data_IF_637881832505
#
_entry.id   IF_637881832505
#
_cell.length_a   1.000
_cell.length_b   1.000
_cell.length_c   1.000
_cell.angle_alpha   90.00
_cell.angle_beta   90.00
_cell.angle_gamma   90.00
#
_symmetry.space_group_name_H-M   'P 1'
#
loop_
_entity.id
_entity.type
_entity.pdbx_description
1 polymer ?
#
# COMPACT_ATOMS: atom_id res chain seq x y z
N UNK A 1 -74.78 -32.20 39.35
CA UNK A 1 -74.18 -31.60 39.68
C UNK A 1 -73.47 -32.26 40.93
N UNK A 2 -74.16 -33.03 41.97
CA UNK A 2 -72.84 -33.60 42.96
C UNK A 2 -72.22 -34.54 43.35
N UNK A 3 -72.31 -35.50 41.97
CA UNK A 3 -71.22 -36.27 41.98
C UNK A 3 -70.40 -36.28 41.12
N UNK A 4 -70.13 -34.62 39.94
CA UNK A 4 -68.80 -33.98 39.86
C UNK A 4 -67.77 -33.23 40.86
N UNK A 5 -67.96 -33.04 41.88
CA UNK A 5 -67.29 -32.54 42.68
C UNK A 5 -66.50 -33.26 43.62
N UNK A 6 -67.00 -34.57 43.58
CA UNK A 6 -66.62 -35.58 44.48
C UNK A 6 -65.00 -36.39 43.64
N UNK A 7 -65.11 -36.08 42.21
CA UNK A 7 -64.24 -36.46 41.48
C UNK A 7 -63.17 -35.45 41.06
N UNK A 8 -63.39 -34.41 41.53
CA UNK A 8 -62.49 -32.98 41.55
C UNK A 8 -61.69 -33.18 42.69
N UNK A 9 -62.11 -33.77 43.95
CA UNK A 9 -61.70 -33.70 45.03
C UNK A 9 -60.48 -34.96 45.52
N UNK A 10 -60.93 -36.16 44.84
CA UNK A 10 -60.30 -36.97 44.62
C UNK A 10 -58.92 -36.84 43.58
N UNK A 11 -58.92 -36.19 42.38
CA UNK A 11 -58.22 -36.28 41.81
C UNK A 11 -56.74 -35.78 42.22
N UNK A 12 -55.96 -36.93 42.03
CA UNK A 12 -54.40 -36.52 42.83
C UNK A 12 -53.48 -36.00 41.28
N UNK A 13 -54.14 -36.13 40.09
CA UNK A 13 -53.49 -35.33 39.10
C UNK A 13 -53.60 -33.66 38.71
N UNK A 14 -54.60 -32.96 39.52
CA UNK A 14 -54.65 -31.66 39.83
C UNK A 14 -53.16 -31.15 40.09
N UNK A 15 -52.69 -31.97 41.26
CA UNK A 15 -51.41 -31.15 41.54
C UNK A 15 -50.57 -30.98 40.47
N UNK A 16 -50.14 -31.41 39.67
CA UNK A 16 -49.43 -31.38 38.74
C UNK A 16 -49.71 -30.31 37.62
N UNK A 17 -50.97 -30.16 37.49
CA UNK A 17 -51.64 -29.04 36.35
C UNK A 17 -51.21 -27.60 37.14
N UNK A 18 -51.78 -27.63 38.48
CA UNK A 18 -51.54 -26.55 39.68
C UNK A 18 -50.05 -26.19 39.42
N UNK A 19 -49.07 -26.57 39.97
CA UNK A 19 -47.40 -27.32 39.97
C UNK A 19 -47.04 -26.36 38.44
N UNK A 20 -47.34 -27.16 37.22
CA UNK A 20 -47.05 -26.73 36.21
C UNK A 20 -47.56 -25.48 35.58
N UNK A 21 -48.78 -24.89 35.94
CA UNK A 21 -49.28 -23.41 35.87
C UNK A 21 -48.42 -22.61 36.64
N UNK A 22 -48.15 -22.75 38.16
CA UNK A 22 -47.11 -22.09 38.59
C UNK A 22 -45.82 -22.08 38.18
N UNK A 23 -45.46 -22.94 37.71
CA UNK A 23 -44.07 -22.86 37.02
C UNK A 23 -43.60 -22.53 35.80
N UNK A 24 -44.50 -22.69 34.74
CA UNK A 24 -44.57 -22.46 33.20
C UNK A 24 -45.02 -20.88 32.99
N UNK A 25 -44.98 -19.74 33.71
CA UNK A 25 -44.78 -18.30 33.09
C UNK A 25 -43.16 -17.89 33.84
N UNK A 26 -42.47 -18.73 35.14
CA UNK A 26 -41.24 -18.57 34.88
C UNK A 26 -40.04 -19.46 33.69
N UNK A 27 -40.70 -20.55 33.39
CA UNK A 27 -39.76 -21.09 32.33
C UNK A 27 -40.07 -20.45 31.53
N UNK A 28 -41.33 -19.83 30.99
CA UNK A 28 -41.67 -18.91 29.65
C UNK A 28 -40.64 -17.82 29.17
N UNK A 29 -40.24 -17.11 30.68
CA UNK A 29 -39.52 -15.47 31.22
C UNK A 29 -38.35 -16.04 30.96
N UNK A 30 -37.80 -16.82 31.22
CA UNK A 30 -36.12 -17.70 31.08
C UNK A 30 -35.96 -17.93 29.64
N UNK A 31 -36.73 -18.80 28.91
CA UNK A 31 -36.46 -19.29 27.44
C UNK A 31 -36.89 -18.14 26.74
N UNK A 32 -37.91 -17.06 26.41
CA UNK A 32 -38.14 -15.44 25.60
C UNK A 32 -37.24 -15.22 26.49
N UNK A 33 -36.49 -14.47 27.70
CA UNK A 33 -35.39 -13.83 28.17
C UNK A 33 -34.12 -14.06 27.37
N UNK A 34 -33.73 -15.42 26.95
CA UNK A 34 -32.71 -15.91 26.27
C UNK A 34 -32.87 -15.47 24.81
N UNK A 35 -34.00 -15.93 24.19
CA UNK A 35 -34.01 -15.39 22.71
C UNK A 35 -34.11 -14.00 22.58
N UNK A 36 -34.92 -13.00 23.06
CA UNK A 36 -34.37 -11.25 23.41
C UNK A 36 -32.75 -10.85 23.18
N UNK A 37 -32.17 -11.80 24.01
CA UNK A 37 -30.62 -11.58 24.36
C UNK A 37 -29.70 -11.80 23.05
N UNK A 38 -30.52 -13.57 22.76
CA UNK A 38 -29.60 -13.73 21.75
C UNK A 38 -29.94 -12.66 20.15
N UNK A 39 -31.15 -12.06 20.09
CA UNK A 39 -31.70 -11.36 18.97
C UNK A 39 -30.55 -10.32 19.04
N UNK A 40 -30.97 -9.67 20.25
CA UNK A 40 -30.25 -8.02 20.65
C UNK A 40 -28.66 -8.30 20.42
N UNK A 41 -27.55 -9.20 21.10
CA UNK A 41 -26.61 -9.25 20.30
C UNK A 41 -26.02 -9.65 18.92
N UNK A 42 -27.19 -10.22 18.14
CA UNK A 42 -27.21 -10.16 16.99
C UNK A 42 -27.55 -9.46 16.26
N UNK A 43 -28.17 -8.53 16.53
CA UNK A 43 -28.34 -6.95 15.91
C UNK A 43 -27.09 -6.16 16.22
N UNK A 44 -26.73 -6.08 17.44
CA UNK A 44 -25.74 -5.02 17.55
C UNK A 44 -24.52 -5.59 16.83
N UNK A 45 -24.76 -7.22 16.76
CA UNK A 45 -22.95 -7.32 15.46
C UNK A 45 -23.33 -6.72 14.14
N UNK A 46 -25.06 -6.86 13.88
CA UNK A 46 -24.83 -6.44 12.31
C UNK A 46 -24.72 -5.13 12.37
N UNK A 47 -25.26 -3.96 13.26
CA UNK A 47 -25.31 -2.46 13.67
C UNK A 47 -24.26 -2.65 13.38
N UNK A 48 -23.32 -3.29 14.57
CA UNK A 48 -21.36 -2.97 14.03
C UNK A 48 -21.14 -2.72 12.79
N UNK A 49 -21.11 -3.89 12.05
CA UNK A 49 -20.73 -4.22 10.87
C UNK A 49 -20.96 -3.25 9.80
N UNK A 50 -22.65 -2.77 9.81
CA UNK A 50 -23.02 -1.62 8.75
C UNK A 50 -22.28 -0.47 9.30
N UNK A 51 -22.35 0.07 10.28
CA UNK A 51 -21.51 1.26 10.92
C UNK A 51 -20.32 1.38 10.62
N UNK A 52 -19.36 0.49 10.40
CA UNK A 52 -18.35 -0.33 10.52
C UNK A 52 -17.76 0.12 8.69
N UNK A 53 -18.57 -0.51 7.77
CA UNK A 53 -18.71 -0.02 6.17
C UNK A 53 -19.23 1.48 6.05
N UNK A 54 -20.24 1.79 6.80
CA UNK A 54 -20.65 3.26 6.37
C UNK A 54 -19.38 4.20 6.90
N UNK A 55 -18.68 4.32 7.70
CA UNK A 55 -17.97 4.65 8.12
C UNK A 55 -16.72 5.06 7.15
N UNK A 56 -15.77 3.83 6.70
CA UNK A 56 -15.45 3.25 5.50
C UNK A 56 -15.80 4.46 4.57
N UNK A 57 -16.97 3.93 4.00
CA UNK A 57 -17.12 4.31 2.79
C UNK A 57 -17.35 6.03 2.84
N UNK A 58 -17.95 6.71 3.86
CA UNK A 58 -17.69 8.00 4.47
C UNK A 58 -16.39 8.79 4.05
N UNK A 59 -15.29 7.86 4.64
CA UNK A 59 -13.78 7.96 4.80
C UNK A 59 -13.24 8.15 3.39
N UNK A 60 -13.64 7.25 2.72
CA UNK A 60 -12.96 7.30 1.27
C UNK A 60 -13.83 8.45 0.43
N UNK A 61 -14.78 8.87 0.22
CA UNK A 61 -15.61 10.18 0.01
C UNK A 61 -14.95 11.34 0.24
N UNK A 62 -14.87 11.37 1.73
CA UNK A 62 -13.89 12.63 2.25
C UNK A 62 -12.95 13.01 1.89
N UNK A 63 -11.94 12.05 1.40
CA UNK A 63 -10.72 11.67 0.83
C UNK A 63 -10.74 11.96 -0.39
N UNK A 64 -11.52 12.02 -1.16
CA UNK A 64 -11.69 12.02 -2.39
C UNK A 64 -12.77 13.70 -3.32
N UNK A 65 -13.40 14.18 -2.19
CA UNK A 65 -14.12 15.30 -2.59
C UNK A 65 -14.04 16.29 -1.08
N UNK A 66 -13.48 16.37 -0.51
CA UNK A 66 -13.15 16.92 0.69
C UNK A 66 -14.01 16.81 1.83
N UNK A 67 -13.69 16.87 2.86
CA UNK A 67 -14.06 16.84 4.54
C UNK A 67 -15.57 17.62 4.84
N UNK A 68 -16.38 17.51 4.17
CA UNK A 68 -17.86 18.04 3.89
C UNK A 68 -18.83 17.21 5.00
N UNK A 69 -19.61 17.62 6.37
CA UNK A 69 -20.36 16.84 7.07
C UNK A 69 -21.45 16.59 6.32
N UNK A 70 -22.07 17.43 5.43
CA UNK A 70 -23.47 17.11 5.07
C UNK A 70 -23.45 16.13 3.64
N UNK A 71 -22.08 16.41 2.89
CA UNK A 71 -22.13 14.68 2.18
C UNK A 71 -21.83 13.63 2.95
N UNK A 72 -20.87 13.77 3.91
CA UNK A 72 -20.22 12.77 5.21
C UNK A 72 -21.75 11.89 5.13
N UNK A 73 -22.51 12.59 5.83
CA UNK A 73 -24.11 12.17 6.35
C UNK A 73 -24.75 11.76 5.18
N UNK A 74 -25.04 12.15 3.94
CA UNK A 74 -25.73 11.29 2.77
C UNK A 74 -25.17 10.42 2.64
N UNK A 75 -23.89 9.85 2.45
CA UNK A 75 -23.29 8.54 2.16
C UNK A 75 -22.91 7.46 3.45
N UNK A 76 -23.19 7.90 4.44
CA UNK A 76 -23.65 7.38 5.88
C UNK A 76 -24.95 6.74 5.64
N UNK A 77 -25.92 7.63 5.59
CA UNK A 77 -27.64 7.01 5.35
C UNK A 77 -27.80 6.13 4.15
N UNK A 78 -26.50 6.17 3.05
CA UNK A 78 -27.28 5.25 2.27
C UNK A 78 -26.83 4.13 2.02
N UNK A 79 -25.71 3.90 2.85
CA UNK A 79 -25.24 2.25 3.41
C UNK A 79 -25.90 1.66 4.21
N UNK A 80 -26.44 2.64 5.36
CA UNK A 80 -27.18 2.36 6.34
C UNK A 80 -28.75 1.81 5.84
N UNK A 81 -29.10 2.60 5.33
CA UNK A 81 -30.62 2.40 4.44
C UNK A 81 -30.45 1.19 3.41
N UNK A 82 -29.12 1.20 2.88
CA UNK A 82 -28.95 -0.33 1.46
C UNK A 82 -28.82 -1.29 2.81
N UNK A 83 -28.10 -1.80 3.80
CA UNK A 83 -28.08 -2.79 4.51
C UNK A 83 -28.93 -3.14 5.70
N UNK A 84 -29.80 -2.02 6.29
CA UNK A 84 -30.66 -2.10 6.92
C UNK A 84 -32.49 -2.25 6.95
N UNK A 85 -32.98 -1.22 6.13
CA UNK A 85 -34.15 -0.94 5.84
C UNK A 85 -35.54 -1.81 5.61
N UNK A 86 -34.52 -2.88 4.89
CA UNK A 86 -35.43 -4.71 4.50
C UNK A 86 -35.50 -5.61 5.28
N UNK A 87 -34.00 -5.51 5.98
CA UNK A 87 -33.58 -6.37 7.01
C UNK A 87 -34.70 -6.13 8.20
N UNK A 88 -34.95 -4.71 8.85
CA UNK A 88 -35.60 -4.92 10.23
C UNK A 88 -37.17 -3.71 10.09
N UNK A 89 -37.95 -4.17 9.18
CA UNK A 89 -39.45 -3.37 9.39
C UNK A 89 -39.74 -3.16 10.39
N UNK A 90 -40.14 -1.98 10.67
CA UNK A 90 -40.70 -1.17 11.80
C UNK A 90 -39.92 -0.81 12.84
N UNK A 91 -38.32 -1.00 12.40
CA UNK A 91 -37.50 -0.14 12.96
C UNK A 91 -36.72 1.18 12.75
N UNK A 92 -36.77 1.94 13.65
CA UNK A 92 -35.92 3.37 12.92
C UNK A 92 -34.13 3.68 13.19
N UNK A 93 -33.41 4.14 12.20
CA UNK A 93 -32.64 4.41 12.39
C UNK A 93 -32.01 5.54 12.27
N UNK A 94 -30.99 6.00 13.39
CA UNK A 94 -30.47 7.47 13.13
C UNK A 94 -28.94 6.95 13.08
N UNK A 95 -28.32 7.95 12.32
CA UNK A 95 -27.12 8.06 11.82
C UNK A 95 -26.52 9.52 12.29
N UNK A 96 -25.54 9.75 13.15
CA UNK A 96 -24.67 10.41 13.56
C UNK A 96 -23.28 10.75 12.79
N UNK A 97 -22.72 11.38 12.04
CA UNK A 97 -21.54 11.74 11.90
C UNK A 97 -20.58 12.79 12.07
N UNK A 98 -19.39 12.59 12.58
CA UNK A 98 -18.74 13.84 13.81
C UNK A 98 -17.25 14.19 12.67
N UNK A 99 -16.71 15.06 11.82
CA UNK A 99 -15.38 15.01 11.36
C UNK A 99 -14.53 15.60 12.46
N UNK A 100 -13.48 15.33 12.54
CA UNK A 100 -12.62 15.95 12.86
C UNK A 100 -10.99 16.10 11.50
N UNK A 101 -11.39 17.13 11.57
CA UNK A 101 -10.43 17.80 10.21
C UNK A 101 -8.99 17.39 10.70
N UNK A 102 -8.73 18.24 11.49
CA UNK A 102 -6.95 18.05 12.11
C UNK A 102 -6.66 16.75 12.18
N UNK A 103 -7.56 15.55 13.09
CA UNK A 103 -7.07 14.28 13.03
C UNK A 103 -7.45 13.46 12.12
N UNK A 104 -7.79 14.03 11.23
CA UNK A 104 -8.27 13.23 9.90
C UNK A 104 -9.07 11.99 9.92
N UNK A 105 -10.13 12.33 11.30
CA UNK A 105 -10.91 11.14 12.02
C UNK A 105 -11.77 11.23 11.53
N UNK A 106 -12.92 10.24 11.25
CA UNK A 106 -14.62 10.38 11.33
C UNK A 106 -15.20 9.34 11.70
N UNK A 107 -16.25 9.62 12.84
CA UNK A 107 -17.06 9.09 13.79
C UNK A 107 -18.31 8.87 13.52
N UNK A 108 -18.67 7.99 13.24
CA UNK A 108 -20.21 7.74 13.43
C UNK A 108 -20.58 7.22 14.43
N UNK A 109 -21.89 7.36 14.58
CA UNK A 109 -22.88 6.62 15.79
C UNK A 109 -24.15 6.73 15.12
N UNK A 110 -24.38 5.04 15.24
CA UNK A 110 -25.72 4.32 14.41
C UNK A 110 -26.44 4.09 15.64
N UNK A 111 -27.92 4.36 15.76
CA UNK A 111 -28.94 4.14 16.57
C UNK A 111 -29.92 3.46 16.53
N UNK A 112 -30.29 2.50 16.75
CA UNK A 112 -31.92 1.74 16.40
C UNK A 112 -32.60 1.98 17.83
N UNK A 113 -33.69 2.29 17.30
CA UNK A 113 -35.10 2.55 18.14
C UNK A 113 -36.50 1.58 17.32
N UNK A 114 -37.02 1.39 18.38
CA UNK A 114 -38.71 0.69 17.37
C UNK A 114 -38.26 -0.44 17.50
N UNK A 115 -37.40 -1.42 17.79
CA UNK A 115 -37.72 -2.56 17.35
C UNK A 115 -38.44 -3.50 18.48
N UNK A 116 -39.21 -4.45 17.78
CA UNK A 116 -40.70 -5.38 18.66
C UNK A 116 -40.05 -6.76 19.47
N UNK A 117 -39.08 -6.65 20.34
CA UNK A 117 -38.61 -7.85 21.23
C UNK A 117 -39.69 -8.31 21.83
N UNK A 118 -39.49 -9.82 22.49
CA UNK A 118 -40.79 -10.23 23.00
C UNK A 118 -41.06 -9.57 24.26
N UNK A 119 -40.59 -9.77 25.05
CA UNK A 119 -40.32 -9.19 26.64
C UNK A 119 -39.60 -7.21 27.27
N UNK A 120 -38.54 -7.66 25.98
CA UNK A 120 -38.20 -6.23 25.89
C UNK A 120 -38.46 -5.17 25.00
N UNK A 121 -39.45 -5.14 24.57
CA UNK A 121 -40.24 -4.48 23.55
C UNK A 121 -41.15 -3.93 24.22
N UNK A 122 -40.96 -3.23 25.74
CA UNK A 122 -42.14 -2.48 26.40
C UNK A 122 -41.54 -1.26 26.69
N UNK A 123 -40.36 -1.19 26.44
CA UNK A 123 -39.43 -0.02 26.72
C UNK A 123 -39.18 1.09 25.37
N UNK A 124 -40.25 1.68 25.15
CA UNK A 124 -40.26 2.72 24.26
C UNK A 124 -39.88 4.07 24.38
N UNK A 125 -39.10 4.90 23.74
CA UNK A 125 -38.63 6.00 24.10
C UNK A 125 -37.23 6.03 24.54
N UNK A 126 -36.05 5.51 24.75
CA UNK A 126 -34.88 5.36 25.04
C UNK A 126 -34.12 4.34 23.91
N UNK A 127 -33.06 4.51 23.07
CA UNK A 127 -32.65 3.85 22.02
C UNK A 127 -32.05 2.97 22.52
N UNK A 128 -32.84 1.31 21.87
CA UNK A 128 -32.34 -0.10 22.12
C UNK A 128 -30.97 -0.40 22.07
N UNK A 129 -30.24 0.50 20.68
CA UNK A 129 -28.86 -0.56 20.63
C UNK A 129 -28.05 1.08 19.66
N UNK A 130 -27.27 1.11 20.33
CA UNK A 130 -26.61 2.18 19.66
C UNK A 130 -24.80 1.91 19.66
N UNK A 131 -24.21 1.75 18.63
CA UNK A 131 -22.88 1.72 17.80
C UNK A 131 -22.18 2.73 17.92
N UNK A 132 -20.88 2.60 17.52
CA UNK A 132 -20.10 3.67 17.07
C UNK A 132 -18.99 2.69 16.23
N UNK A 133 -18.35 3.67 15.16
CA UNK A 133 -17.42 3.64 14.34
C UNK A 133 -16.54 4.20 13.89
N UNK A 134 -15.14 4.29 13.70
CA UNK A 134 -14.47 5.18 13.97
C UNK A 134 -13.52 4.85 12.76
N UNK A 135 -13.38 5.48 11.60
CA UNK A 135 -12.57 5.36 10.50
C UNK A 135 -11.38 6.86 10.49
N UNK A 136 -10.48 6.57 10.20
CA UNK A 136 -9.06 7.68 9.58
C UNK A 136 -8.65 7.51 8.58
N UNK A 137 -9.08 8.65 7.55
CA UNK A 137 -8.85 9.25 6.19
C UNK A 137 -7.44 9.21 5.89
N UNK A 138 -6.26 8.75 5.93
CA UNK A 138 -4.90 9.29 5.55
C UNK A 138 -5.13 10.24 4.20
N UNK A 139 -5.98 11.35 3.92
CA UNK A 139 -5.86 12.17 2.70
C UNK A 139 -4.59 11.98 1.93
N UNK A 140 -4.94 11.74 0.65
CA UNK A 140 -4.25 11.65 -0.74
C UNK A 140 -2.46 12.16 -0.06
N UNK A 141 -2.27 10.47 0.81
CA UNK A 141 -0.52 10.15 0.57
C UNK A 141 -0.31 9.69 -0.57
N UNK A 142 0.51 10.70 -1.16
CA UNK A 142 1.16 10.58 -2.34
C UNK A 142 2.12 9.20 -2.07
N UNK A 143 2.10 8.15 -2.77
CA UNK A 143 2.75 7.15 -2.82
C UNK A 143 4.01 7.02 -3.83
N UNK A 144 4.92 7.08 -2.95
CA UNK A 144 6.69 7.41 -3.80
C UNK A 144 7.28 6.03 -3.84
N UNK A 145 7.18 5.68 -2.68
CA UNK A 145 7.57 4.27 -2.16
C UNK A 145 6.78 2.75 -1.76
N UNK A 146 6.51 2.07 -2.93
CA UNK A 146 5.27 0.95 -2.60
C UNK A 146 6.62 -0.62 -2.36
N UNK A 147 6.48 -0.92 -1.42
CA UNK A 147 7.51 -2.49 -1.09
C UNK A 147 6.60 -3.60 -1.25
N UNK A 148 5.85 -4.71 -1.89
CA UNK A 148 5.25 -5.32 -2.22
C UNK A 148 5.22 -6.56 -1.57
N UNK A 149 6.48 -7.15 -0.65
CA UNK A 149 6.36 -8.32 -0.13
C UNK A 149 5.70 -8.35 0.78
N UNK A 150 4.69 -9.15 0.70
CA UNK A 150 3.71 -9.47 1.74
C UNK A 150 4.37 -10.21 3.00
N UNK A 151 5.22 -10.89 3.25
CA UNK A 151 6.11 -11.58 3.91
C UNK A 151 7.31 -11.28 3.77
N UNK A 152 8.20 -11.50 5.08
CA UNK A 152 9.62 -11.52 4.90
C UNK A 152 10.10 -10.42 5.77
N UNK A 153 11.22 -10.82 6.60
CA UNK A 153 11.96 -9.84 7.51
C UNK A 153 13.13 -8.43 6.69
N UNK A 154 12.82 -7.04 7.43
CA UNK A 154 13.69 -6.36 6.40
C UNK A 154 13.27 -5.87 5.19
N UNK A 155 12.08 -6.06 4.88
CA UNK A 155 11.76 -5.93 3.22
C UNK A 155 12.40 -5.08 2.57
N UNK A 156 11.97 -3.83 3.67
CA UNK A 156 12.29 -2.33 2.94
C UNK A 156 13.37 -2.34 4.06
N UNK A 157 14.67 -2.06 3.74
CA UNK A 157 15.85 -2.10 4.94
C UNK A 157 16.41 -0.39 4.33
N UNK A 158 16.61 0.56 5.08
CA UNK A 158 17.67 1.53 5.07
C UNK A 158 19.13 1.23 6.35
N UNK A 159 20.36 1.69 5.98
CA UNK A 159 21.37 1.35 6.75
C UNK A 159 22.32 2.09 6.53
N UNK A 160 23.40 1.53 7.74
CA UNK A 160 24.93 3.03 7.56
C UNK A 160 24.36 4.72 7.81
N UNK A 161 24.74 5.18 7.10
CA UNK A 161 24.51 6.68 6.82
C UNK A 161 24.19 7.28 5.59
N UNK A 162 22.88 6.47 5.76
CA UNK A 162 21.98 6.74 4.37
C UNK A 162 20.57 7.45 4.44
N UNK A 163 20.33 8.34 3.61
CA UNK A 163 19.12 9.15 4.06
C UNK A 163 17.81 9.31 2.86
N UNK A 164 16.36 8.86 3.07
CA UNK A 164 15.74 8.72 1.75
C UNK A 164 14.89 10.17 2.24
N UNK A 165 14.70 11.15 1.73
CA UNK A 165 14.14 12.27 1.57
C UNK A 165 13.35 12.67 0.47
N UNK A 166 11.78 12.46 1.09
CA UNK A 166 10.55 11.87 0.54
C UNK A 166 9.66 12.87 0.97
N UNK A 167 9.41 14.16 1.37
CA UNK A 167 8.83 14.85 1.84
C UNK A 167 7.45 15.33 1.69
N UNK A 168 7.37 15.25 0.42
CA UNK A 168 6.17 15.74 -0.35
C UNK A 168 5.53 14.20 -0.37
N UNK A 169 5.71 13.22 0.00
CA UNK A 169 5.44 12.06 -0.71
C UNK A 169 5.83 10.73 0.97
N UNK A 170 4.76 9.53 0.46
CA UNK A 170 4.44 8.29 1.71
C UNK A 170 5.56 7.47 1.22
N UNK A 171 5.89 6.38 2.12
CA UNK A 171 6.56 5.71 2.18
C UNK A 171 5.65 4.54 2.43
N UNK A 172 5.29 3.22 2.26
CA UNK A 172 4.57 2.00 2.02
C UNK A 172 5.44 0.42 1.61
N UNK A 173 5.14 0.12 3.10
CA UNK A 173 5.56 -1.66 2.87
C UNK A 173 4.37 -2.52 3.53
N UNK A 174 3.96 -3.45 2.30
CA UNK A 174 2.95 -4.29 2.25
C UNK A 174 3.78 -5.72 3.48
N UNK A 175 4.77 -5.61 4.10
CA UNK A 175 4.96 -6.81 4.58
C UNK A 175 4.75 -6.88 6.56
N UNK A 176 3.60 -8.25 6.36
CA UNK A 176 3.13 -8.41 7.79
C UNK A 176 3.99 -8.81 9.17
N UNK A 177 5.57 -8.68 8.73
CA UNK A 177 5.99 -8.60 9.82
C UNK A 177 6.63 -7.73 10.83
N UNK A 178 6.70 -7.82 11.83
CA UNK A 178 7.16 -7.12 12.91
C UNK A 178 7.91 -5.97 12.76
N UNK A 179 9.09 -6.24 11.72
CA UNK A 179 10.10 -5.36 11.21
C UNK A 179 9.97 -5.55 9.60
N UNK A 180 9.28 -5.26 8.86
CA UNK A 180 8.88 -5.20 7.49
C UNK A 180 9.36 -3.73 7.26
N UNK A 181 9.08 -2.51 7.53
CA UNK A 181 10.48 -1.60 7.57
C UNK A 181 11.46 -1.24 8.60
N UNK A 182 12.64 -1.41 8.44
CA UNK A 182 14.10 -1.17 8.77
C UNK A 182 14.64 0.08 8.56
N UNK A 183 15.06 0.57 9.79
CA UNK A 183 15.92 1.78 9.66
C UNK A 183 17.05 1.33 10.53
N UNK A 184 18.39 1.12 10.32
CA UNK A 184 19.59 0.55 11.23
C UNK A 184 20.65 2.04 11.28
N UNK A 185 21.41 2.02 12.26
CA UNK A 185 22.37 2.42 12.43
C UNK A 185 22.13 4.09 12.26
N UNK A 186 23.14 4.71 11.51
CA UNK A 186 22.17 6.06 11.91
C UNK A 186 21.54 7.21 10.61
N UNK A 187 21.01 5.72 10.15
CA UNK A 187 20.10 6.14 8.50
C UNK A 187 18.94 7.19 9.05
N UNK A 188 18.35 7.62 7.83
CA UNK A 188 16.98 8.59 8.56
C UNK A 188 16.25 7.86 6.96
N UNK A 189 14.63 8.21 7.48
CA UNK A 189 13.92 8.60 6.73
C UNK A 189 13.05 9.42 6.50
N UNK A 190 12.94 10.12 5.85
CA UNK A 190 12.23 11.44 6.03
C UNK A 190 11.33 11.77 4.69
N UNK A 191 9.79 11.05 5.45
CA UNK A 191 8.89 11.72 4.34
C UNK A 191 7.61 12.28 5.50
N UNK A 192 6.44 12.45 4.24
CA UNK A 192 5.26 12.85 4.38
C UNK A 192 4.74 12.26 5.60
N UNK A 193 4.35 10.49 5.40
CA UNK A 193 4.35 9.70 6.26
C UNK A 193 4.70 8.37 5.92
N UNK A 194 5.28 7.61 6.65
CA UNK A 194 5.53 5.95 6.47
C UNK A 194 4.77 5.12 7.38
N UNK A 195 4.59 4.33 6.48
CA UNK A 195 3.01 2.68 6.82
C UNK A 195 3.77 1.47 6.39
N UNK A 196 3.62 1.06 7.43
CA UNK A 196 3.82 -0.94 7.33
C UNK A 196 2.71 -1.45 7.96
N UNK A 197 2.56 -2.27 6.78
CA UNK A 197 1.28 -3.63 7.35
C UNK A 197 1.45 -4.04 8.56
N UNK A 198 2.62 -4.76 9.19
CA UNK A 198 3.75 -4.88 10.03
C UNK A 198 4.28 -4.30 11.13
N UNK A 199 5.25 -4.47 11.68
CA UNK A 199 5.67 -3.71 12.30
C UNK A 199 7.28 -2.95 11.30
N UNK A 200 7.66 -1.63 12.18
CA UNK A 200 8.97 -1.22 11.92
C UNK A 200 9.96 -1.42 13.31
N UNK A 201 11.42 -1.42 12.50
CA UNK A 201 12.67 -1.63 13.56
C UNK A 201 13.42 -0.12 13.21
N UNK A 202 14.23 0.44 14.50
CA UNK A 202 14.73 1.32 14.64
C UNK A 202 14.82 2.29 16.03
N UNK A 203 15.38 3.43 15.50
CA UNK A 203 15.30 4.27 16.83
C UNK A 203 14.30 5.41 16.02
N UNK A 204 13.51 5.75 17.17
CA UNK A 204 12.89 7.36 16.63
C UNK A 204 13.26 8.47 15.89
N UNK A 205 15.05 8.74 15.98
CA UNK A 205 15.60 9.62 15.40
C UNK A 205 15.69 8.99 13.67
N UNK A 206 15.85 7.64 13.60
CA UNK A 206 15.93 7.34 11.80
C UNK A 206 14.57 7.44 11.05
N UNK A 207 13.67 8.04 11.75
CA UNK A 207 12.25 8.21 11.15
C UNK A 207 11.78 9.67 11.23
N UNK A 208 11.09 10.25 10.88
CA UNK A 208 10.74 11.51 10.38
C UNK A 208 9.66 11.84 9.43
N UNK A 209 8.19 11.65 9.94
CA UNK A 209 7.91 11.38 11.14
C UNK A 209 7.56 9.54 11.56
N UNK A 210 7.74 9.41 12.45
CA UNK A 210 7.73 8.39 13.30
C UNK A 210 6.52 7.06 12.42
N UNK A 211 7.27 5.77 11.69
CA UNK A 211 6.27 5.22 10.83
C UNK A 211 4.68 4.60 12.08
N UNK A 212 4.12 4.59 10.83
CA UNK A 212 2.88 3.60 11.38
C UNK A 212 2.63 2.43 11.25
N UNK A 213 1.63 1.47 12.24
CA UNK A 213 2.11 0.15 12.03
C UNK A 213 0.39 -0.52 11.54
N UNK A 214 0.11 -1.48 10.79
CA UNK A 214 -1.34 -2.16 10.95
C UNK A 214 -1.70 -1.26 10.11
N UNK A 215 -0.97 -1.14 8.74
CA UNK A 215 -1.64 -0.74 7.81
C UNK A 215 -2.53 -1.21 6.69
N UNK A 216 -3.46 -1.08 5.65
CA UNK A 216 -3.77 -1.60 4.94
C UNK A 216 -2.97 -2.17 3.64
N UNK A 217 -2.99 -3.74 3.27
CA UNK A 217 -2.43 -4.00 2.29
C UNK A 217 -2.80 -3.16 0.63
N UNK A 218 -1.43 -2.54 0.21
CA UNK A 218 -1.86 -1.46 -0.84
C UNK A 218 -1.64 -2.85 -1.69
N UNK A 219 -2.87 -2.79 -2.53
CA UNK A 219 -2.64 -3.54 -4.56
C UNK A 219 -1.74 -3.18 -5.05
N UNK A 220 -0.93 -4.00 -6.07
CA UNK A 220 -0.31 -3.09 -6.79
C UNK A 220 -0.64 -2.32 -7.82
N UNK A 221 -0.28 -0.81 -7.70
CA UNK A 221 -1.54 0.07 -9.00
C UNK A 221 -0.72 -0.34 -10.40
N UNK A 222 0.14 -0.71 -10.46
CA UNK A 222 0.89 -0.82 -11.77
C UNK A 222 0.40 -2.25 -12.72
N UNK A 223 -0.18 -3.29 -11.72
CA UNK A 223 -0.32 -4.64 -12.24
C UNK A 223 -1.30 -4.97 -13.13
N UNK A 224 -2.18 -3.83 -13.35
CA UNK A 224 -3.47 -3.90 -14.84
C UNK A 224 -2.98 -3.51 -16.01
N UNK A 225 -1.51 -2.61 -15.94
CA UNK A 225 -0.77 -2.04 -16.77
C UNK A 225 0.57 -3.00 -17.00
N UNK A 226 0.96 -4.22 -16.47
CA UNK A 226 2.03 -5.01 -16.69
C UNK A 226 1.35 -5.41 -17.97
N UNK A 227 -0.01 -6.07 -18.73
CA UNK A 227 0.41 -7.07 -19.85
C UNK A 227 0.26 -5.87 -20.83
N UNK A 228 0.06 -4.63 -20.91
CA UNK A 228 0.26 -3.49 -21.84
C UNK A 228 1.74 -3.62 -22.03
N UNK A 229 2.56 -3.35 -20.93
CA UNK A 229 3.84 -2.68 -21.55
C UNK A 229 4.34 -4.42 -21.94
N UNK A 230 3.95 -5.06 -20.95
CA UNK A 230 4.48 -6.70 -21.97
C UNK A 230 4.57 -6.64 -23.55
N UNK A 231 3.18 -6.45 -23.96
CA UNK A 231 2.82 -6.24 -25.33
C UNK A 231 4.03 -5.36 -25.93
N UNK A 232 3.91 -3.90 -25.46
CA UNK A 232 5.01 -2.73 -25.97
C UNK A 232 6.24 -3.22 -26.29
N UNK A 233 7.07 -4.36 -25.25
CA UNK A 233 8.35 -4.97 -25.20
C UNK A 233 8.53 -5.49 -26.79
N UNK A 234 9.35 -5.23 -27.47
CA UNK A 234 9.49 -6.21 -28.98
C UNK A 234 10.19 -7.05 -28.07
N UNK A 235 10.04 -8.28 -29.05
CA UNK A 235 10.33 -9.48 -28.93
C UNK A 235 11.67 -10.44 -29.53
N UNK A 236 11.61 -9.77 -31.00
CA UNK A 236 12.91 -10.17 -31.47
C UNK A 236 14.31 -9.66 -30.66
N UNK A 237 15.80 -10.19 -30.98
CA UNK A 237 16.62 -9.84 -30.29
C UNK A 237 17.30 -9.09 -32.00
N UNK A 238 17.57 -7.52 -31.13
CA UNK A 238 18.34 -6.67 -32.37
C UNK A 238 19.58 -6.87 -32.71
N UNK A 239 19.85 -7.04 -31.28
CA UNK A 239 21.40 -7.06 -30.16
C UNK A 239 21.33 -8.11 -29.29
N UNK A 240 23.26 -8.94 -29.40
CA UNK A 240 23.26 -9.67 -28.94
C UNK A 240 24.81 -9.55 -28.22
N UNK A 241 24.96 -9.69 -27.12
CA UNK A 241 26.04 -8.98 -25.80
C UNK A 241 26.73 -7.88 -26.55
N UNK A 242 25.92 -6.87 -26.90
CA UNK A 242 26.86 -5.78 -27.13
C UNK A 242 27.51 -5.50 -26.27
N UNK A 243 28.79 -5.05 -26.32
CA UNK A 243 29.75 -4.14 -25.50
C UNK A 243 30.40 -2.96 -26.40
N UNK A 244 30.17 -1.92 -25.78
CA UNK A 244 30.50 -0.62 -25.89
C UNK A 244 31.74 -0.12 -25.20
N UNK A 245 32.81 0.31 -25.69
CA UNK A 245 33.94 0.67 -25.02
C UNK A 245 34.80 1.98 -26.25
N UNK A 246 35.34 3.12 -25.47
CA UNK A 246 36.03 4.63 -25.74
C UNK A 246 35.25 4.81 -26.73
N UNK A 247 33.84 4.60 -26.88
CA UNK A 247 33.25 5.58 -27.78
C UNK A 247 32.11 5.84 -27.47
N UNK A 248 31.71 7.44 -28.10
CA UNK A 248 30.27 8.14 -28.32
C UNK A 248 29.34 7.37 -29.29
N UNK A 249 28.06 6.98 -28.81
CA UNK A 249 27.27 6.38 -29.78
C UNK A 249 26.17 6.42 -29.23
N UNK A 250 25.28 6.43 -30.22
CA UNK A 250 23.87 6.21 -30.38
C UNK A 250 23.08 5.27 -30.30
N UNK A 251 22.59 4.64 -29.35
CA UNK A 251 21.45 3.54 -29.65
C UNK A 251 20.08 3.59 -30.01
N UNK A 252 19.93 3.08 -30.48
CA UNK A 252 18.25 2.52 -31.33
C UNK A 252 17.28 1.86 -30.52
N UNK A 253 15.61 1.95 -30.37
CA UNK A 253 15.65 1.09 -29.14
C UNK A 253 15.53 -0.21 -30.15
N UNK A 254 14.78 -1.29 -29.31
CA UNK A 254 14.67 -2.72 -29.50
C UNK A 254 15.26 -3.38 -28.22
N UNK A 255 15.49 -4.51 -29.07
CA UNK A 255 16.09 -5.96 -27.77
C UNK A 255 17.15 -5.94 -27.89
N UNK A 256 17.61 -6.05 -26.86
CA UNK A 256 19.43 -6.84 -26.61
C UNK A 256 19.45 -7.80 -25.61
N UNK A 257 19.61 -8.70 -26.30
CA UNK A 257 19.97 -9.78 -25.73
C UNK A 257 21.01 -10.58 -25.02
N UNK A 258 21.49 -11.46 -24.19
CA UNK A 258 22.06 -11.15 -23.23
C UNK A 258 23.16 -10.58 -22.48
N UNK A 259 22.44 -8.97 -22.25
CA UNK A 259 23.19 -7.67 -21.92
C UNK A 259 23.03 -6.79 -22.76
N UNK A 260 23.47 -5.68 -22.15
CA UNK A 260 24.41 -4.54 -23.06
C UNK A 260 25.12 -3.93 -21.40
N UNK A 261 26.70 -4.11 -22.08
CA UNK A 261 27.29 -3.54 -21.42
C UNK A 261 28.27 -2.30 -22.28
N UNK A 262 28.47 -1.16 -21.24
CA UNK A 262 28.74 0.19 -21.36
C UNK A 262 29.81 0.23 -20.67
N UNK A 263 31.52 0.47 -21.28
CA UNK A 263 32.62 0.80 -20.27
C UNK A 263 33.34 1.34 -21.05
N UNK A 264 34.66 1.73 -19.95
CA UNK A 264 35.86 2.60 -20.79
C UNK A 264 35.37 4.11 -20.79
N UNK A 265 34.61 4.66 -20.16
CA UNK A 265 34.47 5.82 -20.39
C UNK A 265 33.31 6.64 -21.41
N UNK A 266 32.59 4.99 -22.53
CA UNK A 266 32.00 5.53 -23.28
C UNK A 266 31.06 6.47 -22.79
N UNK A 267 30.22 7.48 -24.14
CA UNK A 267 29.08 8.18 -23.69
C UNK A 267 27.77 7.21 -24.68
N UNK A 268 26.82 7.11 -24.27
CA UNK A 268 25.79 6.32 -24.89
C UNK A 268 24.82 7.65 -24.65
N UNK A 269 24.02 7.70 -25.92
CA UNK A 269 22.90 8.48 -25.97
C UNK A 269 21.69 7.46 -26.74
N UNK A 270 20.45 7.81 -25.97
CA UNK A 270 19.54 6.45 -26.19
C UNK A 270 18.26 7.70 -26.83
N UNK A 271 18.23 7.01 -27.96
CA UNK A 271 17.02 7.42 -28.82
C UNK A 271 15.78 6.97 -28.23
N UNK A 272 15.07 8.05 -28.57
CA UNK A 272 13.44 7.96 -28.03
C UNK A 272 12.78 6.28 -28.10
N UNK A 273 12.07 5.70 -27.10
CA UNK A 273 11.74 4.74 -27.40
C UNK A 273 11.80 3.25 -26.05
N UNK A 274 11.74 2.18 -26.45
CA UNK A 274 11.55 1.13 -25.48
C UNK A 274 12.96 0.28 -25.78
N UNK A 275 13.63 -0.17 -24.71
CA UNK A 275 14.63 -0.63 -24.89
C UNK A 275 14.23 -1.86 -23.86
N UNK A 276 14.46 -2.54 -24.68
CA UNK A 276 14.48 -4.11 -23.82
C UNK A 276 15.87 -4.93 -23.72
N UNK A 277 16.05 -5.38 -22.36
CA UNK A 277 17.28 -5.73 -21.70
C UNK A 277 16.86 -7.33 -21.64
N UNK A 278 17.25 -8.26 -22.74
CA UNK A 278 16.47 -9.76 -22.32
C UNK A 278 17.68 -10.49 -21.82
N UNK A 279 17.58 -11.41 -20.75
CA UNK A 279 18.43 -12.55 -20.31
C UNK A 279 19.21 -12.29 -20.13
N UNK A 280 19.98 -11.13 -19.58
CA UNK A 280 21.44 -10.15 -19.31
C UNK A 280 21.23 -9.10 -18.63
N UNK A 281 22.46 -8.52 -18.32
CA UNK A 281 22.64 -7.28 -17.59
C UNK A 281 22.92 -6.01 -18.09
N UNK A 282 22.25 -5.04 -17.87
CA UNK A 282 22.13 -3.61 -18.53
C UNK A 282 23.34 -3.52 -17.39
N UNK A 283 24.66 -2.96 -18.00
CA UNK A 283 26.15 -2.62 -17.25
C UNK A 283 26.64 -1.82 -17.59
N UNK A 284 26.88 -0.83 -16.37
CA UNK A 284 27.51 0.67 -17.09
C UNK A 284 28.63 0.48 -15.52
N UNK A 285 29.90 0.36 -16.32
CA UNK A 285 31.22 0.84 -15.60
C UNK A 285 32.39 1.47 -16.15
N UNK A 286 33.22 1.49 -15.31
CA UNK A 286 34.60 2.44 -15.69
C UNK A 286 34.27 4.20 -16.32
N UNK A 287 33.24 5.05 -15.82
CA UNK A 287 33.66 5.84 -16.17
C UNK A 287 32.57 5.92 -17.34
N UNK A 288 31.46 4.93 -17.55
CA UNK A 288 30.18 4.88 -18.73
C UNK A 288 29.34 6.12 -18.45
N UNK A 289 28.78 6.43 -19.12
CA UNK A 289 27.51 7.67 -19.23
C UNK A 289 26.49 7.02 -20.36
N UNK A 290 25.19 6.99 -19.91
CA UNK A 290 23.72 6.70 -20.31
C UNK A 290 22.80 7.83 -20.12
N UNK A 291 22.65 8.51 -21.17
CA UNK A 291 21.52 9.35 -21.34
C UNK A 291 20.47 9.24 -22.26
N UNK A 292 19.45 10.10 -21.77
CA UNK A 292 17.83 8.97 -22.68
C UNK A 292 16.67 9.89 -22.25
N UNK A 293 16.22 10.13 -23.43
CA UNK A 293 14.90 11.05 -23.10
C UNK A 293 13.27 10.35 -23.84
N UNK A 294 12.75 10.45 -23.38
CA UNK A 294 11.33 9.59 -23.15
C UNK A 294 11.74 8.29 -23.74
N UNK A 295 12.80 7.29 -22.55
CA UNK A 295 13.04 6.37 -22.44
C UNK A 295 12.11 5.39 -21.83
N UNK A 296 12.16 4.17 -22.11
CA UNK A 296 11.64 3.40 -21.44
C UNK A 296 12.56 1.86 -21.11
N UNK A 297 12.48 1.01 -20.23
CA UNK A 297 13.60 -0.10 -19.82
C UNK A 297 12.75 -0.87 -19.68
N UNK A 298 12.96 -2.26 -20.35
CA UNK A 298 12.21 -3.43 -20.02
C UNK A 298 13.01 -4.68 -20.04
N UNK A 299 13.06 -4.97 -18.74
CA UNK A 299 13.61 -6.05 -18.49
C UNK A 299 13.03 -7.74 -18.35
N UNK A 300 13.56 -8.57 -19.18
CA UNK A 300 12.91 -9.91 -19.49
C UNK A 300 13.79 -10.71 -19.48
N UNK A 301 13.65 -12.36 -18.54
CA UNK A 301 13.86 -12.85 -18.58
C UNK A 301 14.59 -13.24 -17.23
N UNK A 302 15.54 -14.86 -16.79
CA UNK A 302 15.94 -15.13 -15.75
C UNK A 302 17.05 -14.23 -15.11
N UNK A 303 18.05 -14.11 -16.09
CA UNK A 303 19.19 -13.32 -15.97
C UNK A 303 19.51 -11.96 -15.69
N UNK A 304 18.10 -10.89 -16.06
CA UNK A 304 17.72 -9.95 -16.73
C UNK A 304 18.53 -9.21 -15.57
N UNK A 305 19.34 -8.13 -15.77
CA UNK A 305 19.56 -7.68 -14.19
C UNK A 305 20.07 -6.16 -14.83
N UNK A 306 20.14 -5.05 -13.72
CA UNK A 306 21.00 -3.44 -13.61
C UNK A 306 22.16 -3.77 -12.69
N UNK A 307 23.09 -3.02 -13.51
CA UNK A 307 24.45 -2.87 -12.46
C UNK A 307 24.97 -1.84 -13.44
N UNK A 308 24.68 -1.00 -12.25
CA UNK A 308 24.98 0.72 -12.23
C UNK A 308 26.63 0.71 -11.23
N UNK A 309 27.37 0.58 -11.88
CA UNK A 309 28.58 0.71 -11.25
C UNK A 309 29.03 2.11 -10.09
N UNK A 310 29.99 2.48 -9.32
CA UNK A 310 29.94 3.75 -8.60
C UNK A 310 30.33 4.76 -9.81
N UNK A 311 31.17 4.37 -11.02
CA UNK A 311 31.62 5.51 -10.85
C UNK A 311 31.08 6.26 -12.65
N UNK A 312 29.77 5.12 -12.93
CA UNK A 312 28.62 5.38 -13.94
C UNK A 312 28.27 6.88 -13.61
N UNK A 313 27.72 7.14 -14.76
CA UNK A 313 26.54 8.46 -15.20
C UNK A 313 25.19 8.13 -15.64
N UNK A 314 24.42 8.53 -15.48
CA UNK A 314 22.98 7.99 -15.57
C UNK A 314 22.07 9.37 -15.72
N UNK A 315 21.55 9.84 -16.58
CA UNK A 315 20.43 10.85 -16.94
C UNK A 315 19.62 9.89 -17.66
N UNK A 316 17.86 9.95 -17.02
CA UNK A 316 16.81 9.17 -17.96
C UNK A 316 15.80 10.30 -17.27
N UNK A 317 14.95 10.08 -18.33
CA UNK A 317 13.48 10.33 -18.39
C UNK A 317 12.48 9.86 -19.35
N UNK A 318 11.67 9.09 -18.25
CA UNK A 318 10.24 8.01 -18.99
C UNK A 318 9.45 8.99 -19.92
N UNK A 319 8.72 8.24 -20.92
CA UNK A 319 8.20 8.61 -21.87
C UNK A 319 7.18 9.49 -21.32
N UNK A 320 6.38 10.51 -21.86
CA UNK A 320 5.46 11.50 -21.84
C UNK A 320 4.01 10.59 -21.95
N UNK A 321 3.87 9.85 -22.70
CA UNK A 321 2.79 9.27 -24.04
C UNK A 321 3.05 7.63 -24.10
N UNK A 322 2.02 6.97 -24.68
CA UNK A 322 2.39 5.70 -24.73
C UNK A 322 2.14 4.77 -23.63
N UNK A 323 2.24 3.31 -24.05
CA UNK A 323 2.08 2.30 -23.34
C UNK A 323 2.90 2.42 -21.72
N UNK A 324 4.06 2.91 -22.01
CA UNK A 324 4.82 3.33 -21.20
C UNK A 324 5.44 4.69 -20.42
N UNK A 325 4.06 5.29 -20.91
CA UNK A 325 3.81 6.55 -19.99
C UNK A 325 4.17 6.60 -18.61
N UNK A 326 4.70 7.42 -18.26
CA UNK A 326 5.39 7.30 -16.71
C UNK A 326 6.49 6.64 -15.91
N UNK A 327 6.30 5.41 -17.23
CA UNK A 327 7.36 4.53 -16.65
C UNK A 327 8.84 4.20 -17.14
N UNK A 328 9.49 4.44 -16.29
CA UNK A 328 11.27 4.05 -16.69
C UNK A 328 11.91 2.82 -16.83
N UNK A 329 11.40 2.37 -15.42
CA UNK A 329 11.70 0.77 -15.58
C UNK A 329 10.60 -0.54 -15.28
N UNK A 330 10.51 -0.80 -16.44
CA UNK A 330 9.62 -2.08 -16.10
C UNK A 330 10.50 -3.56 -15.59
N UNK A 331 10.30 -4.60 -15.21
CA UNK A 331 10.98 -5.75 -15.34
C UNK A 331 9.72 -6.96 -14.47
N UNK A 332 9.44 -7.44 -16.04
CA UNK A 332 8.55 -8.69 -16.34
C UNK A 332 8.59 -10.01 -15.01
N UNK A 333 7.94 -9.90 -14.42
CA UNK A 333 7.21 -10.78 -13.36
C UNK A 333 7.90 -12.25 -13.48
N UNK A 334 8.63 -13.02 -13.00
CA UNK A 334 8.89 -14.62 -13.25
C UNK A 334 8.60 -14.66 -12.11
N UNK A 335 8.39 -16.51 -12.42
CA UNK A 335 8.45 -17.21 -11.35
C UNK A 335 9.31 -17.82 -10.62
N UNK A 336 10.01 -17.88 -9.14
CA UNK A 336 11.15 -18.56 -8.61
C UNK A 336 12.18 -17.37 -7.84
N UNK A 337 12.69 -16.80 -8.70
CA UNK A 337 13.87 -16.27 -8.29
C UNK A 337 13.78 -14.68 -8.48
N UNK A 338 13.80 -14.42 -7.17
CA UNK A 338 14.07 -12.97 -6.87
C UNK A 338 15.67 -12.24 -7.71
N UNK A 339 15.29 -11.42 -8.79
CA UNK A 339 16.47 -10.63 -9.52
C UNK A 339 16.68 -9.75 -8.31
N UNK A 340 18.29 -9.00 -8.84
CA UNK A 340 18.54 -8.12 -8.24
C UNK A 340 19.08 -6.95 -8.94
N UNK A 341 18.21 -6.05 -9.23
CA UNK A 341 18.71 -4.74 -9.76
C UNK A 341 19.55 -3.77 -8.57
N UNK A 342 20.76 -3.75 -8.94
CA UNK A 342 21.44 -2.33 -8.63
C UNK A 342 22.09 -0.92 -9.39
N UNK A 343 21.71 -0.01 -8.04
CA UNK A 343 22.36 1.16 -8.52
C UNK A 343 23.43 1.97 -7.42
N UNK A 344 24.47 1.62 -8.12
CA UNK A 344 25.62 1.81 -7.09
C UNK A 344 26.04 3.36 -7.64
N UNK A 345 25.67 3.84 -8.59
CA UNK A 345 26.60 5.05 -9.07
C UNK A 345 25.76 6.44 -8.66
N UNK A 346 27.16 7.04 -8.71
CA UNK A 346 27.32 8.54 -7.64
C UNK A 346 26.29 9.49 -8.57
N UNK A 347 26.68 9.54 -9.87
CA UNK A 347 26.01 10.39 -10.30
C UNK A 347 24.79 10.05 -11.34
N UNK A 348 23.81 9.44 -10.44
CA UNK A 348 22.41 8.66 -10.88
C UNK A 348 21.26 10.20 -10.24
N UNK A 349 21.93 11.69 -10.69
CA UNK A 349 20.61 12.68 -10.23
C UNK A 349 19.54 12.91 -10.98
N UNK A 350 19.44 12.37 -12.23
CA UNK A 350 18.23 12.15 -13.12
C UNK A 350 17.98 10.91 -13.06
N UNK A 351 16.37 10.38 -12.70
CA UNK A 351 16.05 8.91 -13.29
C UNK A 351 14.59 9.30 -12.68
N UNK A 352 14.08 10.38 -13.74
CA UNK A 352 12.58 10.55 -13.99
C UNK A 352 11.31 9.97 -14.18
N UNK A 353 10.61 9.34 -13.46
CA UNK A 353 9.70 8.62 -13.59
C UNK A 353 9.45 7.47 -12.83
N UNK A 354 8.93 6.34 -13.07
CA UNK A 354 8.73 5.27 -12.10
C UNK A 354 9.20 3.49 -12.40
N UNK A 355 9.93 3.06 -11.71
CA UNK A 355 10.85 2.29 -11.47
C UNK A 355 10.40 1.20 -10.76
N UNK A 356 9.61 -0.04 -11.55
CA UNK A 356 8.80 -0.97 -11.30
C UNK A 356 9.19 -2.26 -11.53
N UNK A 357 9.41 -3.04 -10.54
CA UNK A 357 10.27 -4.12 -10.16
C UNK A 357 9.37 -4.69 -9.30
N UNK A 358 7.54 -5.32 -9.62
CA UNK A 358 6.94 -6.34 -8.54
C UNK A 358 7.64 -7.25 -8.18
N UNK A 359 8.58 -8.26 -8.55
CA UNK A 359 8.98 -9.53 -8.21
C UNK A 359 10.33 -9.52 -7.93
N UNK A 360 11.11 -8.09 -8.04
CA UNK A 360 12.21 -8.06 -7.67
C UNK A 360 13.09 -7.61 -6.44
N UNK A 361 14.19 -7.52 -6.60
CA UNK A 361 15.11 -6.70 -5.44
C UNK A 361 15.68 -5.48 -5.96
N UNK A 362 14.97 -4.43 -5.88
CA UNK A 362 16.06 -2.80 -5.90
C UNK A 362 16.78 -2.76 -4.90
N UNK A 363 18.42 -2.52 -5.02
CA UNK A 363 19.44 -2.08 -4.07
C UNK A 363 19.92 -0.55 -4.63
N UNK A 364 19.81 0.43 -3.53
CA UNK A 364 20.74 1.82 -3.96
C UNK A 364 21.88 1.89 -3.45
N UNK A 365 22.93 2.00 -3.60
CA UNK A 365 23.93 2.45 -3.16
C UNK A 365 24.92 1.10 -3.17
N UNK A 366 26.17 0.49 -2.88
CA UNK A 366 27.31 -0.58 -2.94
C UNK A 366 28.12 -0.86 -1.46
N UNK A 367 27.20 0.09 -0.45
CA UNK A 367 28.52 -0.49 0.61
C UNK A 367 27.02 -1.68 1.54
N UNK A 368 27.13 -2.78 1.40
CA UNK A 368 26.63 -4.03 1.87
C UNK A 368 27.49 -4.36 3.57
N UNK A 369 28.29 -4.24 3.56
CA UNK A 369 29.10 -4.02 4.71
C UNK A 369 28.94 -3.10 6.40
N UNK A 370 28.49 -1.98 5.69
CA UNK A 370 28.14 -0.68 6.53
C UNK A 370 29.43 -0.07 6.89
N UNK A 371 30.25 -0.45 5.94
CA UNK A 371 32.03 0.39 6.69
C UNK A 371 32.14 2.07 6.22
N UNK A 372 31.47 2.16 4.94
CA UNK A 372 31.34 3.43 4.35
C UNK A 372 32.40 3.37 3.36
N UNK A 373 32.78 2.71 2.54
CA UNK A 373 33.27 2.57 1.47
C UNK A 373 32.26 1.89 0.30
N UNK A 374 32.65 1.96 -0.77
CA UNK A 374 32.00 0.89 -1.97
C UNK A 374 32.54 -0.18 -1.67
N UNK A 375 31.83 -1.13 -1.50
CA UNK A 375 32.11 -2.61 -2.48
C UNK A 375 33.45 -2.34 -3.41
N UNK A 376 34.35 -2.55 -3.25
CA UNK A 376 34.63 -1.94 -4.77
C UNK A 376 35.38 -3.13 -5.22
N UNK A 377 34.93 -3.58 -6.49
CA UNK A 377 35.96 -4.46 -7.64
C UNK A 377 37.79 -4.53 -7.47
N UNK A 378 38.43 -5.34 -7.64
CA UNK A 378 39.53 -5.38 -6.94
C UNK A 378 40.68 -4.24 -7.58
N UNK A 379 40.36 -3.24 -8.47
CA UNK A 379 40.88 -2.06 -9.12
C UNK A 379 40.93 -0.64 -8.62
N UNK A 380 40.34 -0.32 -7.36
CA UNK A 380 39.84 1.37 -7.39
C UNK A 380 40.09 0.78 -5.68
N UNK A 381 40.79 1.99 -5.05
CA UNK A 381 40.64 2.42 -3.86
C UNK A 381 39.73 2.52 -3.20
N UNK A 382 39.41 2.11 -1.98
CA UNK A 382 38.55 2.40 -0.75
C UNK A 382 37.98 3.89 -1.13
N UNK A 383 36.90 4.52 -2.32
CA UNK A 383 36.24 5.57 -2.22
C UNK A 383 34.89 5.69 -1.67
N UNK A 384 34.91 6.70 -0.59
CA UNK A 384 33.49 6.83 0.26
C UNK A 384 32.39 6.70 -0.60
N UNK A 385 31.40 5.88 -0.40
CA UNK A 385 30.07 5.63 -1.00
C UNK A 385 29.19 7.31 -1.23
N UNK A 386 29.43 7.93 -1.22
CA UNK A 386 28.08 8.85 -1.11
C UNK A 386 28.30 8.84 -2.43
N UNK A 387 26.43 8.68 -2.82
CA UNK A 387 25.79 9.02 -3.49
C UNK A 387 24.27 9.63 -3.96
N UNK A 388 24.49 10.60 -4.50
CA UNK A 388 22.93 11.28 -4.33
C UNK A 388 22.22 11.03 -5.62
N UNK A 389 20.86 10.24 -5.62
CA UNK A 389 20.20 9.50 -6.71
C UNK A 389 18.98 10.63 -6.49
N UNK A 390 18.27 10.99 -7.90
CA UNK A 390 17.43 11.40 -7.83
C UNK A 390 16.92 13.19 -7.53
N UNK A 391 18.14 13.63 -7.55
CA UNK A 391 18.12 15.23 -7.02
C UNK A 391 17.67 15.45 -8.14
N UNK A 392 17.65 16.30 -9.31
CA UNK A 392 17.53 16.55 -10.41
C UNK A 392 15.84 16.14 -11.21
N UNK A 393 15.44 15.17 -10.50
CA UNK A 393 14.31 14.21 -10.99
C UNK A 393 12.87 15.16 -10.77
N UNK A 394 12.31 16.24 -11.40
CA UNK A 394 10.70 16.40 -10.71
C UNK A 394 10.30 15.48 -9.94
N UNK A 395 9.73 14.14 -10.09
CA UNK A 395 9.40 13.27 -9.35
C UNK A 395 10.05 11.72 -9.65
N UNK A 396 9.99 10.79 -8.84
CA UNK A 396 10.45 9.44 -8.97
C UNK A 396 9.62 8.59 -8.13
N UNK A 397 8.71 7.43 -8.73
CA UNK A 397 8.27 6.59 -8.02
C UNK A 397 8.65 4.89 -8.36
N UNK A 398 8.70 4.66 -6.80
CA UNK A 398 9.18 3.38 -6.63
C UNK A 398 8.04 2.35 -6.37
N UNK A 399 7.68 0.97 -6.78
CA UNK A 399 7.18 -0.08 -7.05
C UNK A 399 8.59 -1.22 -6.78
N UNK A 400 8.86 -1.94 -5.82
CA UNK A 400 9.63 -2.85 -5.94
C UNK A 400 9.09 -4.05 -4.93
N UNK A 401 9.37 -5.36 -5.11
CA UNK A 401 9.27 -6.40 -4.39
C UNK A 401 9.97 -6.27 -2.96
N UNK A 402 11.26 -5.79 -2.95
CA UNK A 402 11.89 -5.59 -1.88
C UNK A 402 13.01 -4.30 -2.15
N UNK A 403 13.41 -3.66 -1.04
CA UNK A 403 13.69 -2.06 -1.18
C UNK A 403 15.28 -1.97 -0.41
N UNK A 404 16.05 -2.05 -0.78
CA UNK A 404 17.24 -1.80 0.26
C UNK A 404 18.13 -0.49 -0.22
N UNK A 405 18.42 0.21 0.81
CA UNK A 405 19.15 1.15 0.69
C UNK A 405 20.28 1.52 1.86
N UNK A 406 21.78 1.50 1.09
CA UNK A 406 22.61 1.00 2.12
C UNK A 406 23.56 2.59 2.10
N UNK A 407 24.55 2.49 2.73
CA UNK A 407 25.47 3.64 3.56
C UNK A 407 25.69 4.78 2.15
N UNK A 408 25.72 5.95 2.76
CA UNK A 408 26.43 6.86 1.77
C UNK A 408 25.43 7.75 0.49
N UNK A 409 24.27 6.89 0.71
CA UNK A 409 23.23 7.08 -0.22
C UNK A 409 22.38 8.28 -0.05
N UNK A 410 22.19 9.31 -0.45
CA UNK A 410 20.91 9.81 -0.44
C UNK A 410 19.72 9.64 -1.38
N UNK A 411 18.70 8.95 -1.21
CA UNK A 411 17.62 9.19 -2.17
C UNK A 411 16.50 10.46 -2.26
N UNK A 412 16.35 11.13 -2.93
CA UNK A 412 15.23 11.99 -2.84
C UNK A 412 14.17 11.82 -3.77
N UNK A 413 13.65 11.87 -3.39
CA UNK A 413 12.14 11.59 -4.16
C UNK A 413 11.28 13.37 -4.37
N UNK A 414 11.36 13.56 -4.85
CA UNK A 414 10.75 14.87 -5.40
C UNK A 414 9.35 13.99 -5.41
N UNK A 415 8.15 15.17 -5.03
CA UNK A 415 6.64 15.36 -5.41
C UNK A 415 6.67 16.17 -6.17
N UNK A 416 7.23 17.03 -7.49
CA UNK A 416 6.72 17.85 -8.34
C UNK A 416 6.21 17.63 -9.49
N UNK A 417 4.91 16.38 -9.63
CA UNK A 417 3.69 16.24 -10.19
C UNK A 417 3.76 17.23 -11.53
N UNK A 418 2.98 18.38 -11.10
CA UNK A 418 2.27 19.54 -11.84
C UNK A 418 3.52 19.97 -12.43
N UNK A 419 4.93 20.30 -12.20
CA UNK A 419 5.98 20.94 -13.01
C UNK A 419 5.96 19.47 -14.12
N UNK A 420 5.90 18.70 -14.15
CA UNK A 420 6.73 17.78 -15.01
C UNK A 420 5.45 17.08 -16.33
N UNK A 421 6.42 17.13 -17.36
CA UNK A 421 5.50 16.79 -18.23
C UNK A 421 5.37 15.20 -18.72
N UNK A 422 6.10 14.28 -17.48
CA UNK A 422 6.08 12.93 -17.43
C UNK A 422 4.63 12.91 -16.43
N UNK A 423 3.86 11.65 -17.20
CA UNK A 423 2.78 11.66 -16.32
C UNK A 423 2.21 10.45 -15.00
N UNK A 424 2.30 10.94 -14.29
CA UNK A 424 2.13 9.59 -13.03
C UNK A 424 1.35 8.58 -13.35
N UNK A 425 1.97 7.37 -13.17
CA UNK A 425 0.59 6.37 -13.11
C UNK A 425 -0.24 6.20 -11.98
N UNK A 426 -1.56 5.88 -12.53
CA UNK A 426 -2.26 5.71 -11.77
C UNK A 426 -2.52 5.15 -10.70
N UNK A 427 -2.61 5.63 -9.40
CA UNK A 427 -2.69 4.43 -7.88
C UNK A 427 -1.18 4.99 -7.85
N UNK A 428 -0.24 5.40 -7.65
CA UNK A 428 0.84 6.74 -7.66
C UNK A 428 0.90 8.10 -7.25
N UNK A 429 1.60 8.87 -6.58
CA UNK A 429 1.73 10.22 -6.24
C UNK A 429 0.58 10.59 -6.17
N UNK A 430 -0.50 11.69 -6.79
CA UNK A 430 -1.42 12.65 -5.92
C UNK A 430 -2.69 11.70 -6.53
N UNK A 431 -2.47 10.52 -6.98
CA UNK A 431 -3.56 9.93 -7.48
C UNK A 431 -3.43 8.24 -6.46
N UNK A 432 -3.10 8.47 -5.29
CA UNK A 432 -3.18 6.97 -4.49
C UNK A 432 -4.11 7.59 -2.58
N UNK A 433 -5.36 7.13 -3.14
CA UNK A 433 -6.00 7.15 -1.89
C UNK A 433 -6.04 5.88 -0.99
N UNK A 434 -5.43 6.11 0.09
CA UNK A 434 -5.92 4.96 0.99
C UNK A 434 -6.91 5.57 2.34
N UNK A 435 -7.36 4.41 3.17
CA UNK A 435 -8.38 4.72 4.41
C UNK A 435 -8.19 3.18 5.08
N UNK A 436 -8.23 3.53 6.43
CA UNK A 436 -8.61 2.49 7.00
C UNK A 436 -9.66 2.61 8.45
N UNK A 437 -10.20 1.72 9.08
CA UNK A 437 -10.67 1.64 10.45
C UNK A 437 -10.13 1.80 11.57
N UNK A 438 -10.34 3.16 12.66
CA UNK A 438 -9.11 2.76 13.64
C UNK A 438 -10.22 2.43 14.53
N UNK A 439 -9.43 2.06 15.54
CA UNK A 439 -9.99 1.51 16.59
C UNK A 439 -10.34 2.98 17.79
#
# INVERSE_FOLDING_TARGET
MVQSFSAFVADRLGNFAVTAALIAPMLLGVVGGAIDLYVFENQENQLQNTADAAVMAVATEAGMKGWNTTTAKQVAESVVSANLVDRFAGATFQTEVVIDEAKRRIELSLTQDHYGYFFLGYFTGSPQITVRAVARAHGQAMLCIIVQAKSGKEVFKISGKSEIRAQGCSTYTNSKHPSGLAAKDVSRIVAQFSCSVGGFRGRSINFSPLPVTDCPIIRDPLALRAPVMDQAASSGCKFTKLKIEKEIRTLSPGTYCDGLEITDSSEVKLAPGIYVIKDGALKLDKMAKLLGHNVSFVFRGKDAKLELKNDSTISLVAPEDGPMAGVLMYVQPISGKVREFKIESRHAEKLLGTVYLPGDKLTIGGDKDGDGLCDALPAMPLLPCVTDVGTESDWTAIVAHQLDVTDGVTLVLNSDYEGSRVPVPAGLGPNSTSVSLAE
#
